data_IF_612073568378
#
_entry.id   IF_612073568378
#
_cell.length_a   1.000
_cell.length_b   1.000
_cell.length_c   1.000
_cell.angle_alpha   90.00
_cell.angle_beta   90.00
_cell.angle_gamma   90.00
#
_symmetry.space_group_name_H-M   'P 1'
#
loop_
_entity.id
_entity.type
_entity.pdbx_description
1 polymer ?
#
# COMPACT_ATOMS: atom_id res chain seq x y z
N UNK A 1 5.61 -10.29 -5.69
CA UNK A 1 4.76 -10.32 -4.77
C UNK A 1 2.77 -10.75 -5.27
N UNK A 2 2.67 -11.20 -4.10
CA UNK A 2 0.79 -11.37 -4.99
C UNK A 2 0.10 -10.67 -3.90
N UNK A 3 -0.75 -10.31 -4.51
CA UNK A 3 -1.36 -8.97 -3.44
C UNK A 3 -2.51 -9.68 -2.66
N UNK A 4 -2.86 -9.27 -1.64
CA UNK A 4 -3.21 -10.41 -0.12
C UNK A 4 -4.40 -10.48 -0.55
N UNK A 5 -5.13 -9.38 -0.60
CA UNK A 5 -6.76 -9.88 -0.70
C UNK A 5 -7.48 -10.09 -2.19
N UNK A 6 -7.97 -10.02 -2.12
CA UNK A 6 -8.39 -10.56 -3.62
C UNK A 6 -9.59 -9.44 -4.39
N UNK A 7 -9.14 -9.30 -5.51
CA UNK A 7 -9.75 -8.17 -5.96
C UNK A 7 -11.44 -7.97 -5.97
N UNK A 8 -11.56 -8.00 -5.28
CA UNK A 8 -12.90 -8.09 -4.31
C UNK A 8 -13.75 -6.53 -4.86
N UNK A 9 -12.74 -5.71 -4.72
CA UNK A 9 -13.52 -4.24 -4.78
C UNK A 9 -12.91 -3.80 -6.29
N UNK A 10 -13.47 -2.97 -7.12
CA UNK A 10 -12.77 -2.49 -8.22
C UNK A 10 -11.69 -1.84 -7.97
N UNK A 11 -10.82 -2.86 -8.74
CA UNK A 11 -9.09 -1.86 -9.03
C UNK A 11 -8.91 -1.81 -7.13
N UNK A 12 -8.70 -2.18 -6.93
CA UNK A 12 -8.43 -2.18 -5.13
C UNK A 12 -7.38 -3.40 -5.11
N UNK A 13 -6.15 -3.35 -4.92
CA UNK A 13 -5.30 -4.20 -4.79
C UNK A 13 -4.44 -4.08 -2.97
N UNK A 14 -4.26 -4.74 -2.83
CA UNK A 14 -3.73 -4.42 -0.98
C UNK A 14 -2.15 -5.23 -0.80
N UNK A 15 -0.94 -4.39 -1.02
CA UNK A 15 0.18 -5.30 -0.95
C UNK A 15 1.05 -4.98 -0.22
N UNK A 16 1.82 -6.00 0.90
CA UNK A 16 2.39 -5.94 1.90
C UNK A 16 3.57 -5.68 0.98
N UNK A 17 5.00 -4.57 1.87
CA UNK A 17 6.37 -4.50 1.28
C UNK A 17 6.96 -3.95 2.61
N UNK A 18 8.43 -4.16 2.23
CA UNK A 18 9.30 -4.23 3.42
C UNK A 18 9.76 -2.48 3.42
N UNK A 19 9.72 -1.97 2.53
CA UNK A 19 10.39 -0.83 2.00
C UNK A 19 9.62 -0.05 1.29
N UNK A 20 8.32 0.94 2.32
CA UNK A 20 6.96 1.60 1.73
C UNK A 20 8.15 2.76 0.75
N UNK A 21 8.59 3.37 1.32
CA UNK A 21 9.16 4.83 0.25
C UNK A 21 9.90 3.90 -0.89
N UNK A 22 10.34 3.44 -0.89
CA UNK A 22 11.75 2.86 -1.91
C UNK A 22 10.17 2.41 -2.82
N UNK A 23 9.23 1.64 -2.10
CA UNK A 23 8.15 0.92 -3.66
C UNK A 23 7.08 2.12 -3.77
N UNK A 24 6.89 3.24 -3.06
CA UNK A 24 6.26 4.63 -3.61
C UNK A 24 7.15 5.33 -4.83
N UNK A 25 8.05 5.54 -4.25
CA UNK A 25 8.92 5.90 -5.44
C UNK A 25 9.42 5.38 -6.51
N UNK A 26 9.13 3.79 -6.26
CA UNK A 26 8.92 2.90 -7.95
C UNK A 26 7.83 3.08 -8.24
N UNK A 27 6.68 3.12 -8.15
CA UNK A 27 5.46 3.36 -8.38
C UNK A 27 5.46 4.72 -8.73
N UNK A 28 5.78 5.99 -8.61
CA UNK A 28 6.29 7.23 -8.83
C UNK A 28 6.66 7.29 -10.31
N UNK A 29 7.97 6.66 -10.02
CA UNK A 29 8.62 6.49 -11.58
C UNK A 29 8.11 5.63 -12.43
N UNK A 30 7.19 4.66 -12.47
CA UNK A 30 6.85 4.21 -13.37
C UNK A 30 5.23 4.66 -13.98
N UNK A 31 5.00 5.52 -13.45
CA UNK A 31 3.51 6.49 -14.15
C UNK A 31 2.72 6.40 -13.27
N UNK A 32 2.77 5.77 -11.93
CA UNK A 32 1.27 5.88 -10.95
C UNK A 32 1.24 6.97 -10.21
N UNK A 33 0.53 7.28 -9.58
CA UNK A 33 0.22 8.81 -8.78
C UNK A 33 -0.06 8.62 -7.40
N UNK A 34 0.37 9.15 -6.19
CA UNK A 34 0.53 8.77 -5.05
C UNK A 34 -0.47 9.62 -4.70
N UNK A 35 -1.65 9.19 -4.15
CA UNK A 35 -3.12 10.07 -4.10
C UNK A 35 -3.12 9.76 -2.38
N UNK A 36 -2.60 9.12 -1.68
CA UNK A 36 -2.98 8.51 -0.01
C UNK A 36 -1.33 8.92 0.23
N UNK A 37 -0.80 9.90 1.32
CA UNK A 37 0.49 10.02 1.11
C UNK A 37 1.41 8.98 2.25
N UNK A 38 2.00 8.72 2.32
CA UNK A 38 2.21 7.66 3.29
C UNK A 38 2.22 8.43 4.84
N UNK A 39 1.82 7.06 5.60
CA UNK A 39 1.24 7.54 6.90
C UNK A 39 1.49 6.37 8.16
N UNK A 40 1.09 6.60 9.12
CA UNK A 40 1.13 5.59 10.17
C UNK A 40 -0.21 5.50 10.51
N UNK A 41 -0.60 4.30 10.52
CA UNK A 41 -1.60 3.71 11.48
C UNK A 41 -1.75 2.24 12.05
N UNK A 42 -2.47 2.77 12.92
CA UNK A 42 -2.82 1.09 13.79
C UNK A 42 -4.02 0.72 13.70
N UNK A 43 -3.49 -0.68 14.02
CA UNK A 43 -4.91 -1.57 13.08
C UNK A 43 -5.72 -1.80 14.41
N UNK A 44 -7.15 -2.38 14.43
CA UNK A 44 -7.60 -3.01 15.73
C UNK A 44 -6.69 -4.08 16.58
N UNK A 45 -6.41 -4.74 15.44
CA UNK A 45 -5.53 -5.62 16.35
C UNK A 45 -3.86 -5.25 16.85
N UNK A 46 -3.29 -4.17 16.75
CA UNK A 46 -1.98 -2.93 17.60
C UNK A 46 -1.37 -3.72 16.69
N UNK A 47 -1.29 -3.59 15.20
CA UNK A 47 -0.73 -3.70 14.05
C UNK A 47 -0.12 -2.50 13.99
N UNK A 48 0.57 -1.82 14.20
CA UNK A 48 1.00 -0.55 13.52
C UNK A 48 2.27 -0.42 11.99
N UNK A 49 1.37 0.49 11.33
CA UNK A 49 1.78 -0.03 9.41
C UNK A 49 2.34 1.66 9.05
N UNK A 50 2.81 1.58 7.88
CA UNK A 50 2.69 2.65 7.38
C UNK A 50 1.91 2.15 6.18
N UNK A 51 1.38 3.21 5.54
CA UNK A 51 0.01 3.26 4.44
C UNK A 51 0.36 3.88 3.55
N UNK A 52 0.15 3.76 2.19
CA UNK A 52 0.13 4.84 1.31
C UNK A 52 -0.62 4.14 0.43
N UNK A 53 -1.72 5.20 -0.50
CA UNK A 53 -2.16 4.76 -2.21
C UNK A 53 -1.50 5.08 -3.28
N UNK A 54 -1.23 4.36 -3.99
CA UNK A 54 -0.76 4.65 -5.48
C UNK A 54 -2.48 4.73 -6.13
N UNK A 55 -2.22 5.26 -7.14
CA UNK A 55 -2.99 4.83 -8.30
C UNK A 55 -2.61 4.83 -9.63
N UNK A 56 -2.70 3.75 -10.30
CA UNK A 56 -2.07 2.99 -11.44
C UNK A 56 -2.76 4.19 -12.98
N UNK A 57 -1.88 3.82 -14.12
CA UNK A 57 -2.59 4.22 -15.26
C UNK A 57 -3.99 4.24 -15.49
N UNK A 58 -4.05 3.07 -15.08
CA UNK A 58 -5.89 2.74 -15.71
C UNK A 58 -6.49 2.71 -14.63
N UNK A 59 -6.08 3.31 -13.48
CA UNK A 59 -7.23 4.09 -12.44
C UNK A 59 -7.63 3.49 -11.40
N UNK A 60 -6.36 2.00 -11.17
CA UNK A 60 -6.55 1.03 -10.42
C UNK A 60 -6.23 1.75 -8.85
N UNK A 61 -6.51 1.23 -7.77
CA UNK A 61 -5.98 1.67 -6.36
C UNK A 61 -5.30 0.60 -5.80
N UNK A 62 -4.10 1.13 -5.81
CA UNK A 62 -3.36 0.25 -4.60
C UNK A 62 -2.46 0.35 -3.51
N UNK A 63 -3.06 -0.22 -2.36
CA UNK A 63 -2.71 -0.05 -1.53
C UNK A 63 -1.92 -0.44 -0.55
N UNK A 64 -0.68 0.08 -0.23
CA UNK A 64 1.00 -0.22 0.02
C UNK A 64 0.61 -0.22 1.53
N UNK A 65 1.37 -1.43 2.44
CA UNK A 65 1.19 -1.20 3.78
C UNK A 65 2.53 -2.20 4.25
N UNK A 66 3.11 -1.26 5.26
CA UNK A 66 4.75 -1.72 5.81
C UNK A 66 4.34 -2.08 6.95
N UNK A 67 4.61 -3.50 7.84
CA UNK A 67 4.77 -3.58 9.15
C UNK A 67 5.59 -2.82 9.72
N UNK A 68 5.44 -2.11 10.90
CA UNK A 68 6.61 -1.21 11.73
C UNK A 68 6.82 -1.93 12.70
N UNK A 69 5.77 -2.22 13.50
CA UNK A 69 5.94 -2.61 14.86
C UNK A 69 4.19 -3.69 15.05
N UNK A 70 4.13 -4.81 15.83
CA UNK A 70 3.64 -5.10 16.28
C UNK A 70 3.22 -7.06 16.24
N UNK A 71 2.92 -7.47 16.90
CA UNK A 71 2.37 -8.93 16.66
C UNK A 71 1.30 -9.35 15.73
N UNK A 72 2.20 -10.37 14.83
CA UNK A 72 1.45 -10.95 13.94
C UNK A 72 0.77 -12.43 14.75
#
# INVERSE_FOLDING_TARGET
>A
MIPRGRATCFGHVGVEVKDIVFVVQRGIDAGGKLYVPIRRVRTSSGLEIKQAFLRGPDGESIELAEIVAGNY
#
